data_IF_108836768863
#
_entry.id   IF_108836768863
#
_cell.length_a   1.000
_cell.length_b   1.000
_cell.length_c   1.000
_cell.angle_alpha   90.00
_cell.angle_beta   90.00
_cell.angle_gamma   90.00
#
_symmetry.space_group_name_H-M   'P 1'
#
loop_
_entity.id
_entity.type
_entity.pdbx_description
1 polymer ?
#
# COMPACT_ATOMS: atom_id res chain seq x y z
N UNK A 1 44.65 3.66 26.04
CA UNK A 1 44.53 4.47 24.84
C UNK A 1 43.60 3.56 23.71
N UNK A 2 42.38 3.82 23.19
CA UNK A 2 41.81 5.01 23.30
C UNK A 2 40.14 4.85 23.66
N UNK A 3 40.38 5.44 24.53
CA UNK A 3 38.46 5.86 24.88
C UNK A 3 38.25 7.19 24.95
N UNK A 4 37.46 6.85 23.65
CA UNK A 4 36.52 8.23 23.35
C UNK A 4 35.24 7.80 22.00
N UNK A 5 33.92 7.86 22.69
CA UNK A 5 32.65 8.86 22.05
C UNK A 5 31.61 7.71 22.05
N UNK A 6 31.26 7.57 24.01
CA UNK A 6 29.64 7.23 23.88
C UNK A 6 28.82 8.23 23.66
N UNK A 7 27.57 8.27 23.06
CA UNK A 7 26.77 9.30 22.84
C UNK A 7 26.20 9.45 24.39
N UNK A 8 26.26 11.10 25.00
CA UNK A 8 25.59 11.48 26.15
C UNK A 8 24.15 11.36 26.36
N UNK A 9 23.32 10.67 26.88
CA UNK A 9 22.04 10.95 27.61
C UNK A 9 21.31 12.38 27.91
N UNK A 10 20.70 13.04 26.80
CA UNK A 10 20.16 14.19 26.74
C UNK A 10 19.76 14.36 28.38
N UNK A 11 20.32 15.05 29.31
CA UNK A 11 19.46 15.69 30.46
C UNK A 11 17.89 16.19 30.41
N UNK A 12 17.07 15.73 30.95
CA UNK A 12 15.74 15.85 30.93
C UNK A 12 15.82 17.24 32.10
N UNK A 13 16.25 18.16 31.30
CA UNK A 13 15.99 19.47 32.23
C UNK A 13 14.14 19.82 32.71
N UNK A 14 14.80 19.51 34.02
CA UNK A 14 13.31 19.41 35.00
C UNK A 14 12.08 20.66 34.37
N UNK A 15 11.47 20.65 34.16
CA UNK A 15 9.80 21.37 33.91
C UNK A 15 9.61 22.17 35.32
N UNK A 16 10.32 23.38 34.76
CA UNK A 16 10.10 24.47 35.71
C UNK A 16 8.27 25.03 34.99
N UNK A 17 7.60 24.31 34.71
CA UNK A 17 6.38 24.54 34.25
C UNK A 17 4.95 24.99 36.15
N UNK A 18 5.80 25.59 36.49
CA UNK A 18 4.74 25.77 37.88
C UNK A 18 4.94 27.42 38.39
N UNK A 19 5.83 27.73 37.81
CA UNK A 19 6.30 29.45 38.61
C UNK A 19 5.13 30.86 38.24
N UNK A 20 5.30 30.79 36.64
CA UNK A 20 5.14 31.56 36.07
C UNK A 20 3.56 32.68 36.29
N UNK A 21 2.42 31.46 37.00
CA UNK A 21 1.16 31.73 36.65
C UNK A 21 0.99 33.18 38.02
N UNK A 22 1.69 32.83 38.69
CA UNK A 22 1.17 33.52 40.17
C UNK A 22 1.26 35.30 39.83
N UNK A 23 2.08 35.59 39.28
CA UNK A 23 3.19 36.96 39.11
C UNK A 23 1.85 38.21 38.03
N UNK A 24 0.74 37.37 37.60
CA UNK A 24 0.44 38.70 36.68
C UNK A 24 -1.04 39.01 36.86
N UNK A 25 -1.50 39.30 38.68
CA UNK A 25 -2.82 39.95 38.85
C UNK A 25 -1.78 40.96 40.04
N UNK A 26 -1.62 42.01 39.62
CA UNK A 26 -1.19 43.40 40.36
C UNK A 26 -0.74 44.46 39.72
N UNK A 27 -1.85 45.46 38.87
CA UNK A 27 -1.64 46.33 37.83
C UNK A 27 -2.43 46.61 36.64
N UNK A 28 -3.19 47.38 36.89
CA UNK A 28 -4.42 47.49 35.89
C UNK A 28 -4.71 48.59 36.07
N UNK A 29 -4.36 49.84 35.73
CA UNK A 29 -4.97 51.22 35.53
C UNK A 29 -4.18 51.94 34.47
N UNK A 30 -4.77 52.24 33.38
CA UNK A 30 -4.82 53.80 32.44
C UNK A 30 -3.85 53.42 31.63
N UNK A 31 -4.28 52.51 30.05
CA UNK A 31 -3.67 53.32 28.75
C UNK A 31 -4.08 51.87 28.15
N UNK A 32 -5.69 51.62 27.30
CA UNK A 32 -6.09 50.54 26.79
C UNK A 32 -6.47 51.19 25.59
N UNK A 33 -5.49 50.77 24.66
CA UNK A 33 -5.33 51.37 22.95
C UNK A 33 -4.39 50.69 21.90
N UNK A 34 -2.80 51.70 22.54
CA UNK A 34 -1.62 51.34 22.14
C UNK A 34 -1.13 49.67 22.64
N UNK A 35 -0.89 49.54 23.89
CA UNK A 35 -0.45 48.86 24.97
C UNK A 35 -0.83 47.14 24.51
N UNK A 36 -2.21 47.03 24.26
CA UNK A 36 -3.35 45.97 23.76
C UNK A 36 -2.19 45.52 22.70
N UNK A 37 -2.38 45.95 21.49
CA UNK A 37 -1.30 46.28 20.31
C UNK A 37 -0.44 45.63 20.14
N UNK A 38 0.41 46.32 21.05
CA UNK A 38 1.75 46.12 21.04
C UNK A 38 2.12 44.68 21.89
N UNK A 39 0.89 44.22 22.59
CA UNK A 39 1.39 43.13 23.12
C UNK A 39 0.72 42.04 22.48
N UNK A 40 -0.28 41.97 21.25
CA UNK A 40 -0.79 41.09 20.97
C UNK A 40 0.77 40.69 19.48
N UNK A 41 1.06 41.96 19.15
CA UNK A 41 2.28 41.76 18.31
C UNK A 41 3.47 40.96 18.75
N UNK A 42 3.75 41.15 20.29
CA UNK A 42 4.56 40.71 20.40
C UNK A 42 4.57 38.50 20.63
N UNK A 43 2.81 38.43 21.17
CA UNK A 43 2.39 37.21 21.37
C UNK A 43 2.65 36.40 20.44
N UNK A 44 2.76 37.24 18.67
CA UNK A 44 2.47 36.80 17.51
C UNK A 44 3.85 36.79 16.58
N UNK A 45 4.78 37.42 17.71
CA UNK A 45 6.22 37.11 17.42
C UNK A 45 6.91 35.81 18.46
N UNK A 46 6.62 35.44 19.35
CA UNK A 46 6.57 34.24 20.00
C UNK A 46 6.24 33.27 19.56
N UNK A 47 4.78 33.22 19.17
CA UNK A 47 4.07 32.23 18.13
C UNK A 47 5.06 31.78 16.84
N UNK A 48 5.23 32.71 16.33
CA UNK A 48 5.78 32.71 14.91
C UNK A 48 7.66 31.91 15.40
N UNK A 49 8.15 32.36 16.65
CA UNK A 49 9.15 31.54 16.70
C UNK A 49 9.14 29.94 17.40
N UNK A 50 7.81 29.48 17.75
CA UNK A 50 7.63 28.28 18.48
C UNK A 50 7.41 27.60 16.89
N UNK A 51 6.87 28.16 16.02
CA UNK A 51 6.30 27.28 14.82
C UNK A 51 7.53 27.02 14.03
N UNK A 52 8.42 27.59 13.89
CA UNK A 52 10.02 27.94 13.26
C UNK A 52 10.40 26.62 13.84
N UNK A 53 10.24 26.27 15.29
CA UNK A 53 11.36 25.49 16.32
C UNK A 53 10.14 24.49 16.13
N UNK A 54 9.37 24.52 16.16
CA UNK A 54 8.58 22.78 15.61
C UNK A 54 8.91 22.24 14.37
N UNK A 55 8.55 23.37 13.63
CA UNK A 55 8.99 23.13 12.08
C UNK A 55 10.68 22.06 11.80
N UNK A 56 11.27 22.74 12.73
CA UNK A 56 12.95 22.79 12.65
C UNK A 56 12.95 21.14 13.46
N UNK A 57 12.30 20.81 14.52
CA UNK A 57 12.06 19.47 15.14
C UNK A 57 11.20 18.42 14.53
N UNK A 58 10.57 19.00 13.77
CA UNK A 58 9.90 17.87 12.84
C UNK A 58 10.82 17.11 11.45
N UNK A 59 11.75 18.36 11.23
CA UNK A 59 12.91 18.23 10.21
C UNK A 59 13.88 17.06 10.74
N UNK A 60 13.88 17.25 12.04
CA UNK A 60 15.56 16.82 12.46
C UNK A 60 14.35 14.89 13.12
N UNK A 61 13.41 15.12 13.00
CA UNK A 61 12.78 13.73 13.44
C UNK A 61 12.47 12.98 12.39
N UNK A 62 12.60 13.79 11.17
CA UNK A 62 12.20 13.08 9.79
C UNK A 62 13.57 12.46 9.36
N UNK A 63 15.12 13.23 9.65
CA UNK A 63 15.88 12.75 9.43
C UNK A 63 16.68 11.51 10.41
N UNK A 64 16.18 11.52 11.45
CA UNK A 64 16.45 10.34 12.79
C UNK A 64 15.43 9.01 11.67
N UNK A 65 14.23 9.30 11.58
CA UNK A 65 13.87 8.43 11.29
C UNK A 65 14.39 7.66 10.07
N UNK A 66 14.81 8.39 9.17
CA UNK A 66 15.32 7.95 7.78
C UNK A 66 16.78 7.17 8.67
N UNK A 67 17.66 7.58 9.07
CA UNK A 67 18.76 7.11 9.86
C UNK A 67 18.45 5.66 10.36
N UNK A 68 17.58 5.67 11.38
CA UNK A 68 17.15 4.64 11.68
C UNK A 68 16.49 3.47 10.29
N UNK A 69 15.54 3.67 9.65
CA UNK A 69 15.45 2.66 8.81
C UNK A 69 17.05 2.50 8.09
N UNK A 70 17.57 3.10 7.36
CA UNK A 70 19.07 2.89 6.72
C UNK A 70 19.66 1.89 8.14
N UNK A 71 19.68 1.65 9.25
CA UNK A 71 20.13 0.96 10.19
C UNK A 71 19.26 -0.54 10.64
N UNK A 72 18.13 -0.34 10.24
CA UNK A 72 17.09 -1.41 10.07
C UNK A 72 17.69 -2.10 8.45
N UNK A 73 17.88 -1.88 7.70
CA UNK A 73 18.15 -2.32 6.54
C UNK A 73 19.59 -3.28 6.95
N UNK A 74 20.41 -2.96 7.21
CA UNK A 74 21.67 -3.44 7.78
C UNK A 74 21.58 -4.56 8.55
N UNK A 75 20.87 -4.25 9.84
CA UNK A 75 20.47 -5.75 10.34
C UNK A 75 19.51 -6.61 9.65
N UNK A 76 18.65 -5.97 9.11
CA UNK A 76 17.48 -7.55 8.53
C UNK A 76 18.69 -8.11 7.53
N UNK A 77 19.63 -7.11 6.93
CA UNK A 77 20.22 -7.86 5.69
C UNK A 77 21.71 -9.12 6.56
N UNK A 78 22.30 -8.50 7.67
CA UNK A 78 22.99 -9.38 8.74
C UNK A 78 22.39 -9.97 9.01
N UNK A 79 20.73 -10.38 9.35
CA UNK A 79 19.83 -11.11 9.85
C UNK A 79 19.47 -12.77 8.63
N UNK A 80 18.97 -12.12 7.62
CA UNK A 80 19.15 -12.30 6.58
C UNK A 80 20.81 -13.87 6.42
N UNK A 81 22.01 -13.36 6.26
CA UNK A 81 23.21 -13.56 6.00
C UNK A 81 23.66 -14.67 7.18
N UNK A 82 22.78 -14.56 8.39
CA UNK A 82 22.66 -15.38 10.02
C UNK A 82 21.55 -16.32 9.69
N UNK A 83 20.55 -16.16 9.16
CA UNK A 83 19.78 -17.54 8.47
C UNK A 83 19.99 -18.51 7.96
N UNK A 84 21.01 -17.77 7.12
CA UNK A 84 21.37 -19.06 5.90
C UNK A 84 22.67 -19.45 6.27
N UNK A 85 23.56 -19.20 7.52
CA UNK A 85 24.43 -19.65 7.51
C UNK A 85 24.01 -20.86 8.72
N UNK A 86 23.10 -20.37 9.52
CA UNK A 86 22.33 -21.45 10.32
C UNK A 86 22.10 -22.53 9.94
N UNK A 87 20.94 -22.41 8.49
CA UNK A 87 20.38 -23.55 7.51
C UNK A 87 21.63 -24.13 6.96
N UNK A 88 22.69 -23.74 6.66
CA UNK A 88 24.02 -24.05 6.02
C UNK A 88 24.38 -25.47 7.50
N UNK A 89 24.68 -24.87 8.56
CA UNK A 89 25.28 -25.57 9.56
C UNK A 89 24.77 -26.80 10.17
N UNK A 90 23.34 -26.87 9.75
CA UNK A 90 21.97 -27.47 10.19
C UNK A 90 22.09 -28.30 9.02
N UNK A 91 22.61 -28.09 7.89
CA UNK A 91 22.20 -29.05 6.91
C UNK A 91 23.41 -30.39 6.87
N UNK A 92 24.74 -29.55 7.38
CA UNK A 92 25.66 -30.29 8.21
C UNK A 92 25.76 -30.89 8.98
N UNK A 93 25.45 -30.63 10.20
CA UNK A 93 25.13 -31.58 11.30
C UNK A 93 24.32 -32.77 11.06
N UNK A 94 23.22 -32.15 9.93
CA UNK A 94 22.26 -33.44 9.67
C UNK A 94 22.90 -34.73 8.93
N UNK A 95 23.94 -34.09 8.21
CA UNK A 95 24.99 -35.10 7.22
C UNK A 95 25.53 -35.71 8.45
N UNK A 96 26.57 -35.29 8.96
CA UNK A 96 27.45 -35.81 10.23
C UNK A 96 26.18 -36.83 11.02
N UNK A 97 25.23 -36.58 11.73
CA UNK A 97 24.50 -37.01 12.63
C UNK A 97 24.11 -38.56 12.25
N UNK A 98 23.87 -39.01 11.01
CA UNK A 98 23.35 -39.92 9.87
C UNK A 98 22.09 -39.85 10.25
N UNK A 99 21.48 -38.59 10.66
CA UNK A 99 19.88 -38.46 10.49
C UNK A 99 19.40 -37.97 9.01
N UNK A 100 19.25 -39.40 8.50
CA UNK A 100 18.48 -39.02 6.86
C UNK A 100 16.72 -38.51 7.19
N UNK A 101 16.80 -37.40 7.76
CA UNK A 101 15.79 -36.76 7.15
C UNK A 101 15.62 -36.62 5.87
N UNK A 102 14.51 -37.76 5.29
CA UNK A 102 14.12 -37.83 4.06
C UNK A 102 14.04 -36.08 3.31
N UNK A 103 14.82 -36.15 2.50
CA UNK A 103 14.96 -35.08 1.91
C UNK A 103 13.93 -33.71 2.33
N UNK A 104 14.79 -32.61 3.14
CA UNK A 104 14.19 -31.06 3.12
C UNK A 104 14.63 -30.51 1.22
N UNK A 105 13.75 -31.07 0.69
CA UNK A 105 13.83 -29.96 -0.51
C UNK A 105 14.07 -28.96 -0.58
N UNK A 106 14.79 -28.73 -1.10
CA UNK A 106 15.63 -27.12 -1.12
C UNK A 106 14.12 -26.08 -0.44
N UNK A 107 14.71 -25.51 0.60
CA UNK A 107 13.16 -24.61 1.33
C UNK A 107 12.20 -24.62 0.09
N UNK A 108 10.87 -25.13 0.43
CA UNK A 108 9.66 -24.65 -0.52
C UNK A 108 10.06 -23.19 -0.80
N UNK A 109 9.12 -22.83 -1.91
CA UNK A 109 9.40 -21.46 -2.42
C UNK A 109 8.09 -20.59 -1.44
N UNK A 110 7.65 -21.52 -0.93
CA UNK A 110 7.00 -20.30 0.02
C UNK A 110 7.44 -20.09 1.55
N UNK A 111 8.91 -20.49 1.56
CA UNK A 111 9.82 -20.57 2.67
C UNK A 111 11.05 -19.34 2.58
N UNK A 112 10.60 -18.61 1.60
CA UNK A 112 11.77 -17.88 1.28
C UNK A 112 11.27 -16.10 1.46
N UNK A 113 11.79 -15.61 2.60
CA UNK A 113 11.58 -13.91 2.62
C UNK A 113 11.82 -13.62 0.91
N UNK A 114 11.13 -12.15 1.14
CA UNK A 114 11.51 -11.34 -0.25
C UNK A 114 13.13 -11.11 -0.21
N UNK A 115 13.67 -10.88 0.80
CA UNK A 115 15.22 -10.41 1.21
C UNK A 115 15.91 -11.55 0.34
N UNK A 116 15.61 -12.75 0.57
CA UNK A 116 16.32 -14.08 -0.24
C UNK A 116 15.96 -14.16 -1.62
N UNK A 117 15.06 -13.92 -2.00
CA UNK A 117 14.72 -13.61 -3.42
C UNK A 117 15.00 -12.95 -4.52
N UNK A 118 15.34 -11.65 -4.71
CA UNK A 118 15.91 -11.03 -4.76
C UNK A 118 15.45 -10.24 -6.24
N UNK A 119 13.74 -11.32 -6.40
CA UNK A 119 13.15 -11.27 -7.65
C UNK A 119 12.14 -10.24 -7.85
N UNK A 120 11.31 -9.82 -8.72
CA UNK A 120 9.88 -9.04 -9.28
C UNK A 120 8.70 -10.01 -8.50
N UNK A 121 8.23 -9.01 -7.50
CA UNK A 121 7.11 -9.16 -6.64
C UNK A 121 5.68 -9.23 -7.79
N UNK A 122 4.70 -9.86 -7.60
CA UNK A 122 3.27 -9.61 -7.18
C UNK A 122 2.83 -8.87 -6.40
N UNK A 123 2.54 -7.27 -6.46
CA UNK A 123 1.92 -6.82 -5.10
C UNK A 123 0.08 -6.87 -5.54
N UNK A 124 -0.60 -7.94 -4.62
CA UNK A 124 -2.10 -8.02 -4.83
C UNK A 124 -2.78 -7.32 -3.36
N UNK A 125 -3.51 -6.77 -3.51
CA UNK A 125 -4.92 -6.63 -3.06
C UNK A 125 -5.79 -5.48 -3.64
N UNK A 126 -6.91 -5.23 -2.95
CA UNK A 126 -8.07 -4.70 -3.52
C UNK A 126 -9.19 -5.39 -4.67
N UNK A 127 -9.78 -4.74 -4.87
CA UNK A 127 -11.12 -5.84 -5.46
C UNK A 127 -11.15 -5.80 -6.95
N UNK A 128 -10.18 -5.32 -7.80
CA UNK A 128 -9.94 -5.36 -8.82
C UNK A 128 -8.55 -6.66 -8.96
N UNK A 129 -7.97 -7.10 -8.03
CA UNK A 129 -7.15 -8.24 -8.07
C UNK A 129 -7.59 -9.46 -7.66
N UNK A 130 -7.91 -10.29 -8.72
CA UNK A 130 -8.44 -11.84 -8.29
C UNK A 130 -7.31 -12.45 -7.36
N UNK A 131 -6.46 -12.50 -7.10
CA UNK A 131 -5.84 -12.94 -6.10
C UNK A 131 -5.99 -12.70 -4.93
N UNK A 132 -6.39 -11.13 -4.65
CA UNK A 132 -6.76 -10.57 -3.56
C UNK A 132 -7.82 -11.19 -2.78
N UNK A 133 -7.86 -11.11 -1.46
CA UNK A 133 -9.31 -11.79 -1.03
C UNK A 133 -10.35 -10.81 -1.21
N UNK A 134 -10.55 -9.56 -1.43
CA UNK A 134 -10.97 -8.64 -1.60
C UNK A 134 -11.89 -8.59 -2.66
N UNK A 135 -11.69 -9.90 -3.74
CA UNK A 135 -12.02 -9.52 -5.11
C UNK A 135 -13.38 -10.63 -4.56
N UNK A 136 -14.40 -9.48 -5.33
CA UNK A 136 -15.66 -10.12 -5.91
C UNK A 136 -15.88 -11.18 -6.39
N UNK A 137 -16.07 -12.39 -6.10
CA UNK A 137 -16.88 -13.47 -6.92
C UNK A 137 -17.43 -14.63 -5.62
N UNK A 138 -18.46 -15.10 -6.05
CA UNK A 138 -19.16 -15.95 -5.49
C UNK A 138 -18.66 -16.90 -5.28
N UNK A 139 -18.20 -17.10 -3.90
CA UNK A 139 -17.96 -18.48 -3.24
C UNK A 139 -18.70 -19.34 -2.38
N UNK A 140 -19.00 -20.69 -2.73
CA UNK A 140 -19.56 -21.56 -1.64
C UNK A 140 -18.68 -22.43 -0.77
N UNK A 141 -18.90 -21.88 0.39
CA UNK A 141 -18.81 -22.78 1.67
C UNK A 141 -19.07 -24.03 1.32
N UNK A 142 -18.45 -25.01 2.11
CA UNK A 142 -18.49 -26.32 2.39
C UNK A 142 -19.96 -26.63 3.64
N UNK A 143 -20.18 -25.73 3.89
CA UNK A 143 -21.69 -25.76 5.34
C UNK A 143 -22.59 -25.15 3.80
N UNK A 144 -22.19 -25.31 2.88
CA UNK A 144 -23.65 -24.67 1.14
C UNK A 144 -23.72 -22.91 1.69
N UNK A 145 -22.82 -21.98 2.36
CA UNK A 145 -23.14 -20.49 2.56
C UNK A 145 -22.33 -20.78 1.58
N UNK A 146 -23.26 -19.35 0.61
CA UNK A 146 -22.59 -18.50 0.06
C UNK A 146 -21.83 -17.11 0.30
N UNK A 147 -21.02 -16.97 -0.16
CA UNK A 147 -20.34 -15.52 0.12
C UNK A 147 -19.61 -14.68 -1.07
N UNK A 148 -19.90 -13.79 -1.19
CA UNK A 148 -19.68 -12.71 -2.58
C UNK A 148 -17.97 -12.05 -2.72
N UNK A 149 -17.28 -12.82 -1.65
CA UNK A 149 -15.72 -12.85 -1.67
C UNK A 149 -15.03 -13.93 -0.71
N UNK A 150 -14.53 -14.18 -0.37
CA UNK A 150 -13.03 -14.56 0.01
C UNK A 150 -13.50 -13.98 1.78
N UNK A 151 -12.94 -12.29 1.07
CA UNK A 151 -13.06 -11.42 2.60
C UNK A 151 -13.97 -11.72 2.97
N UNK A 152 -15.02 -11.88 2.62
CA UNK A 152 -16.55 -11.51 3.10
C UNK A 152 -16.61 -13.61 4.20
N UNK A 153 -16.66 -14.28 3.44
CA UNK A 153 -15.98 -15.74 4.39
C UNK A 153 -15.45 -15.47 5.72
N UNK A 154 -14.54 -14.84 5.22
CA UNK A 154 -13.40 -14.50 6.38
C UNK A 154 -14.04 -13.76 7.46
N UNK A 155 -14.50 -12.07 6.96
CA UNK A 155 -14.99 -11.86 8.18
C UNK A 155 -16.70 -12.64 8.59
N UNK A 156 -17.24 -13.71 8.04
CA UNK A 156 -18.45 -14.32 8.11
C UNK A 156 -17.79 -15.44 9.39
N UNK A 157 -16.50 -16.06 8.88
CA UNK A 157 -16.05 -17.07 10.37
C UNK A 157 -15.36 -16.43 11.53
N UNK A 158 -15.22 -15.20 11.61
CA UNK A 158 -14.84 -13.97 12.51
C UNK A 158 -16.41 -13.76 13.33
N UNK A 159 -17.09 -13.43 12.58
CA UNK A 159 -18.25 -13.92 13.38
C UNK A 159 -19.02 -14.99 14.26
N UNK A 160 -18.94 -15.82 13.60
CA UNK A 160 -19.30 -17.11 13.68
C UNK A 160 -18.32 -17.46 15.10
N UNK A 161 -16.93 -16.95 15.28
CA UNK A 161 -16.30 -17.20 16.09
C UNK A 161 -16.28 -16.38 17.57
N UNK A 162 -17.01 -15.57 17.44
CA UNK A 162 -17.66 -14.63 18.23
C UNK A 162 -18.82 -14.74 18.94
N UNK A 163 -19.71 -16.14 18.01
CA UNK A 163 -20.64 -15.85 18.48
C UNK A 163 -21.69 -15.23 17.89
N UNK A 164 -21.55 -14.18 17.20
CA UNK A 164 -22.14 -13.01 16.35
C UNK A 164 -22.96 -13.48 15.16
N UNK A 165 -24.01 -14.13 15.73
CA UNK A 165 -25.03 -14.15 14.30
C UNK A 165 -25.58 -13.07 13.64
N UNK A 166 -25.42 -11.61 14.40
CA UNK A 166 -26.35 -10.45 13.58
C UNK A 166 -25.04 -9.93 12.90
N UNK A 167 -23.92 -10.07 13.40
CA UNK A 167 -23.08 -9.24 12.50
C UNK A 167 -22.42 -10.36 11.37
N UNK A 168 -22.63 -11.71 11.55
CA UNK A 168 -22.58 -13.12 10.47
C UNK A 168 -23.45 -12.57 9.41
N UNK A 169 -25.09 -12.92 9.54
CA UNK A 169 -25.73 -12.25 9.15
C UNK A 169 -26.12 -11.08 7.82
N UNK A 170 -25.63 -9.76 9.09
CA UNK A 170 -25.28 -8.45 8.06
C UNK A 170 -24.16 -8.59 7.46
N UNK A 171 -22.95 -9.31 7.34
CA UNK A 171 -22.05 -9.74 6.45
C UNK A 171 -22.31 -10.52 5.24
N UNK A 172 -23.32 -11.82 5.18
CA UNK A 172 -23.37 -12.06 4.19
C UNK A 172 -24.48 -11.62 3.14
N UNK A 173 -25.68 -10.64 3.60
CA UNK A 173 -26.40 -9.67 3.45
C UNK A 173 -26.12 -8.72 2.49
N UNK A 174 -24.82 -7.83 3.17
CA UNK A 174 -24.31 -6.69 2.52
C UNK A 174 -24.27 -6.45 1.22
N UNK A 175 -24.59 -5.28 0.53
CA UNK A 175 -24.71 -5.11 -0.87
C UNK A 175 -23.63 -5.32 -1.25
N UNK A 176 -22.28 -4.30 -0.44
CA UNK A 176 -20.87 -4.24 -1.16
C UNK A 176 -20.04 -4.04 -0.24
N UNK A 177 -19.05 -4.50 -0.56
CA UNK A 177 -17.49 -4.52 0.58
C UNK A 177 -17.95 -3.23 1.78
N UNK A 178 -17.98 -2.06 1.59
CA UNK A 178 -17.76 -1.31 2.44
C UNK A 178 -19.11 -1.75 3.79
N UNK A 179 -20.23 -2.42 3.12
CA UNK A 179 -21.18 -2.53 4.21
C UNK A 179 -21.35 -3.78 5.00
N UNK A 180 -20.10 -4.69 3.88
CA UNK A 180 -19.55 -5.91 5.04
C UNK A 180 -18.69 -5.32 5.95
N UNK A 181 -17.80 -4.52 6.08
CA UNK A 181 -16.62 -4.24 6.55
C UNK A 181 -17.26 -3.10 7.66
N UNK A 182 -18.28 -2.58 7.78
CA UNK A 182 -19.01 -1.91 8.74
C UNK A 182 -19.66 -2.88 9.79
N UNK A 183 -20.50 -3.97 8.97
CA UNK A 183 -20.61 -5.07 10.11
C UNK A 183 -19.32 -5.82 10.62
N UNK A 184 -18.77 -5.67 10.02
CA UNK A 184 -17.57 -6.38 10.96
C UNK A 184 -16.67 -6.40 11.81
N UNK A 185 -16.73 -4.41 11.72
CA UNK A 185 -16.69 -3.57 13.08
C UNK A 185 -17.46 -3.87 13.82
N UNK A 186 -18.53 -4.01 13.97
CA UNK A 186 -19.83 -3.90 15.03
C UNK A 186 -19.78 -6.07 15.29
N UNK A 187 -18.68 -6.56 15.53
CA UNK A 187 -18.84 -7.96 16.18
C UNK A 187 -19.00 -7.45 17.64
N UNK A 188 -19.73 -8.28 18.17
CA UNK A 188 -19.29 -8.06 19.32
C UNK A 188 -18.46 -9.23 19.88
N UNK A 189 -18.02 -9.08 21.03
CA UNK A 189 -16.97 -9.68 21.94
C UNK A 189 -15.96 -9.66 21.23
N UNK A 190 -15.35 -9.38 20.36
CA UNK A 190 -14.02 -9.80 19.65
C UNK A 190 -13.24 -9.58 20.36
N UNK A 191 -11.92 -10.42 20.29
CA UNK A 191 -10.70 -10.49 20.98
C UNK A 191 -9.96 -10.34 20.05
N UNK A 192 -9.00 -9.99 19.95
CA UNK A 192 -7.74 -9.85 18.71
C UNK A 192 -6.60 -11.20 19.29
N UNK A 193 -6.63 -11.42 20.25
CA UNK A 193 -5.78 -12.46 20.20
C UNK A 193 -6.25 -13.40 20.17
N UNK A 194 -7.43 -14.18 20.93
CA UNK A 194 -7.60 -15.28 20.53
C UNK A 194 -8.37 -15.45 18.39
N UNK A 195 -8.57 -14.16 17.88
CA UNK A 195 -8.45 -14.04 16.34
C UNK A 195 -7.16 -14.32 16.30
N UNK A 196 -6.82 -14.06 16.35
CA UNK A 196 -5.09 -13.84 15.46
C UNK A 196 -4.55 -15.24 15.88
N UNK A 197 -4.87 -16.35 16.44
CA UNK A 197 -4.88 -18.02 16.85
C UNK A 197 -4.90 -18.60 15.31
N UNK A 198 -6.13 -18.26 14.75
CA UNK A 198 -6.92 -19.24 14.17
C UNK A 198 -7.06 -18.20 12.78
N UNK A 199 -6.92 -16.91 12.69
CA UNK A 199 -7.19 -16.02 11.50
C UNK A 199 -6.60 -16.51 10.00
N UNK A 200 -5.17 -16.92 10.09
CA UNK A 200 -4.38 -17.36 8.83
C UNK A 200 -4.96 -18.31 8.58
N UNK A 201 -5.78 -19.53 9.00
CA UNK A 201 -6.61 -20.55 8.71
C UNK A 201 -7.58 -20.32 8.22
N UNK A 202 -8.35 -19.58 8.41
CA UNK A 202 -9.83 -18.94 7.54
C UNK A 202 -9.43 -18.05 6.85
N UNK A 203 -7.85 -17.15 6.36
CA UNK A 203 -8.18 -16.74 5.46
C UNK A 203 -7.24 -17.63 4.19
N UNK A 204 -7.01 -18.85 4.65
CA UNK A 204 -6.44 -19.63 3.26
C UNK A 204 -7.53 -20.39 3.37
N UNK A 205 -8.40 -20.42 4.03
CA UNK A 205 -9.04 -21.72 3.59
C UNK A 205 -10.50 -20.68 2.26
N UNK A 206 -10.50 -19.50 2.54
CA UNK A 206 -11.27 -18.59 1.62
C UNK A 206 -10.63 -18.28 0.39
N UNK A 207 -8.87 -18.34 0.45
CA UNK A 207 -8.18 -18.54 -0.75
C UNK A 207 -8.51 -19.81 -1.65
N UNK A 208 -8.82 -20.67 -0.81
CA UNK A 208 -8.89 -22.28 -1.43
C UNK A 208 -9.96 -22.62 -1.80
N UNK A 209 -10.89 -22.05 -0.94
CA UNK A 209 -12.38 -22.06 -1.46
C UNK A 209 -12.60 -21.50 -3.16
N UNK A 210 -11.79 -20.17 -2.65
CA UNK A 210 -12.13 -19.02 -4.56
C UNK A 210 -11.15 -20.04 -5.45
N UNK A 211 -9.97 -20.49 -5.50
CA UNK A 211 -8.71 -21.03 -6.29
C UNK A 211 -9.43 -22.38 -6.97
N UNK A 212 -9.69 -23.06 -5.82
CA UNK A 212 -11.07 -24.48 -6.74
C UNK A 212 -12.01 -23.97 -7.15
N UNK A 213 -13.06 -23.07 -6.69
CA UNK A 213 -14.24 -22.73 -7.78
C UNK A 213 -14.18 -22.34 -9.01
N UNK A 214 -13.18 -20.89 -9.09
CA UNK A 214 -12.90 -20.43 -9.62
C UNK A 214 -11.43 -20.66 -10.78
N UNK A 215 -11.69 -21.09 -11.87
CA UNK A 215 -10.84 -21.67 -12.56
C UNK A 215 -9.63 -19.99 -13.36
N UNK A 216 -10.14 -20.02 -13.81
CA UNK A 216 -9.69 -18.55 -14.19
C UNK A 216 -8.85 -17.88 -13.44
N UNK A 217 -9.20 -17.59 -11.87
CA UNK A 217 -8.19 -17.44 -10.59
C UNK A 217 -7.25 -17.97 -10.28
N UNK A 218 -6.77 -19.47 -10.27
CA UNK A 218 -6.01 -20.88 -10.36
C UNK A 218 -5.44 -20.66 -11.30
N UNK A 219 -5.76 -20.54 -12.90
CA UNK A 219 -4.73 -20.51 -13.80
C UNK A 219 -3.72 -19.29 -13.24
N UNK A 220 -4.51 -17.82 -12.99
CA UNK A 220 -3.43 -16.70 -13.16
C UNK A 220 -2.65 -17.32 -11.87
N UNK A 221 -2.92 -17.86 -10.92
CA UNK A 221 -1.87 -17.86 -9.82
C UNK A 221 -1.03 -19.05 -10.42
N UNK A 222 -1.07 -20.29 -11.12
CA UNK A 222 0.22 -21.22 -11.70
C UNK A 222 0.48 -20.12 -12.56
N UNK A 223 0.20 -19.53 -13.44
CA UNK A 223 0.68 -18.80 -14.26
C UNK A 223 1.73 -17.31 -13.77
N UNK A 224 1.49 -17.26 -13.10
CA UNK A 224 3.05 -16.14 -11.82
C UNK A 224 3.85 -16.65 -11.72
N UNK A 225 4.10 -18.48 -12.04
CA UNK A 225 5.11 -19.36 -11.31
C UNK A 225 6.44 -19.15 -10.35
N UNK A 226 7.61 -18.15 -10.41
CA UNK A 226 8.81 -18.35 -9.36
C UNK A 226 8.70 -16.60 -9.00
N UNK A 227 7.22 -16.10 -9.12
CA UNK A 227 7.09 -14.36 -8.81
C UNK A 227 6.81 -14.55 -7.19
N UNK A 228 7.59 -13.82 -6.33
CA UNK A 228 7.04 -13.85 -5.24
C UNK A 228 5.83 -12.85 -4.77
N UNK A 229 5.03 -13.46 -3.96
CA UNK A 229 3.39 -12.91 -4.21
C UNK A 229 3.29 -11.56 -2.45
N UNK A 230 3.25 -10.86 -2.93
CA UNK A 230 3.15 -10.02 -1.55
C UNK A 230 1.48 -9.27 -1.23
N UNK A 231 0.96 -9.45 -0.29
CA UNK A 231 -0.04 -9.34 0.34
C UNK A 231 0.15 -7.89 0.96
N UNK A 232 -0.97 -6.85 0.16
CA UNK A 232 -1.25 -5.30 0.41
C UNK A 232 -2.51 -5.25 1.28
N UNK A 233 -1.82 -5.88 2.84
CA UNK A 233 -2.88 -5.05 3.48
C UNK A 233 -1.96 -4.45 5.04
N UNK A 234 -2.95 -4.37 5.54
CA UNK A 234 -2.25 -3.09 6.91
C UNK A 234 -2.20 -4.46 8.19
N UNK A 235 -2.77 -5.60 8.54
CA UNK A 235 -2.15 -6.70 8.70
C UNK A 235 -1.22 -7.08 8.98
N UNK A 236 -0.17 -7.03 9.74
CA UNK A 236 1.23 -7.71 9.39
C UNK A 236 1.89 -8.66 9.41
N UNK A 237 0.24 -9.65 10.44
CA UNK A 237 0.57 -11.12 10.30
C UNK A 237 0.46 -11.90 8.43
N UNK A 238 -0.51 -11.47 8.21
CA UNK A 238 -1.11 -12.08 6.70
C UNK A 238 -0.34 -11.06 5.51
N UNK A 239 0.11 -9.94 5.64
CA UNK A 239 -0.06 -8.89 4.71
C UNK A 239 1.34 -8.41 5.01
N UNK A 240 1.78 -7.14 4.03
CA UNK A 240 3.07 -6.29 4.03
C UNK A 240 3.50 -5.24 4.99
N UNK A 241 1.59 -5.35 5.85
CA UNK A 241 1.57 -3.98 6.50
C UNK A 241 1.49 -2.65 6.35
N UNK A 242 1.40 -2.73 4.65
CA UNK A 242 0.72 -1.31 3.94
C UNK A 242 -0.44 -1.47 3.10
N UNK A 243 -0.83 -0.62 2.70
CA UNK A 243 -2.40 -0.83 1.78
C UNK A 243 -1.60 -0.81 0.43
N UNK A 244 -2.20 -1.18 -0.44
CA UNK A 244 -1.70 -1.43 -2.39
C UNK A 244 -2.00 -0.01 -2.64
N UNK A 245 -2.56 1.33 -2.54
CA UNK A 245 -2.28 2.31 -2.66
C UNK A 245 -1.41 3.79 -1.69
N UNK A 246 -0.59 2.88 -1.18
CA UNK A 246 0.57 3.66 -0.05
C UNK A 246 2.03 3.39 -1.39
N UNK A 247 2.66 4.35 -1.13
CA UNK A 247 3.70 4.21 -2.33
C UNK A 247 5.46 3.18 -1.84
N UNK A 248 4.99 3.11 -0.25
CA UNK A 248 5.72 2.15 0.89
C UNK A 248 5.34 0.81 0.54
N UNK A 249 4.26 0.41 0.11
CA UNK A 249 3.76 -0.52 -0.37
C UNK A 249 4.42 -1.28 -1.34
N UNK A 250 4.88 -0.63 -2.22
CA UNK A 250 5.93 -0.89 -3.68
C UNK A 250 7.13 -1.15 -3.79
N UNK A 251 7.52 -1.00 -2.18
CA UNK A 251 9.04 -0.16 -1.72
C UNK A 251 9.25 -1.63 -0.70
N UNK A 252 9.75 -3.01 -0.95
CA UNK A 252 9.46 -4.32 0.12
C UNK A 252 10.72 -3.64 1.30
N UNK A 253 11.90 -2.44 1.39
CA UNK A 253 12.46 -2.09 2.17
C UNK A 253 11.36 -1.69 3.31
N UNK A 254 10.44 -1.29 3.48
CA UNK A 254 9.38 -0.60 4.21
C UNK A 254 8.49 -1.50 4.52
N UNK A 255 8.47 -2.92 4.00
CA UNK A 255 7.41 -3.86 4.58
C UNK A 255 7.65 -4.72 6.07
N UNK A 256 7.08 -4.37 7.03
CA UNK A 256 7.45 -4.60 8.03
C UNK A 256 5.71 -5.75 8.43
N UNK A 257 5.13 -6.43 8.21
CA UNK A 257 4.32 -7.34 8.24
C UNK A 257 5.17 -8.82 7.44
N UNK A 258 4.59 -10.00 8.04
CA UNK A 258 5.19 -11.18 7.69
C UNK A 258 5.29 -11.99 6.53
N UNK A 259 4.03 -11.39 5.58
CA UNK A 259 3.26 -11.25 4.27
C UNK A 259 3.11 -13.22 4.17
N UNK A 260 2.54 -13.58 5.27
CA UNK A 260 2.40 -15.16 5.35
C UNK A 260 1.04 -15.67 4.46
N UNK A 261 0.19 -14.54 4.31
CA UNK A 261 -0.81 -14.70 2.99
C UNK A 261 -0.19 -14.76 1.81
N UNK A 262 0.85 -14.12 1.49
CA UNK A 262 1.67 -14.35 0.31
C UNK A 262 2.64 -15.55 0.28
N UNK A 263 3.30 -16.16 1.31
CA UNK A 263 3.44 -17.85 1.33
C UNK A 263 2.35 -18.60 1.19
N UNK A 264 1.23 -18.37 1.98
CA UNK A 264 0.24 -19.57 1.73
C UNK A 264 -0.23 -19.52 0.22
N UNK A 265 -0.43 -18.21 -0.79
CA UNK A 265 -0.54 -18.12 -2.07
C UNK A 265 0.64 -18.81 -2.89
N UNK A 266 1.94 -19.13 -2.24
CA UNK A 266 2.52 -19.54 -3.46
C UNK A 266 2.96 -21.20 -3.08
N UNK A 267 2.60 -21.60 -1.77
CA UNK A 267 2.40 -23.00 -1.19
C UNK A 267 1.26 -23.80 -1.77
N UNK A 268 -0.07 -22.51 -2.32
CA UNK A 268 -1.23 -23.56 -3.16
C UNK A 268 -0.70 -23.49 -4.23
N UNK A 269 0.04 -22.50 -4.80
CA UNK A 269 0.44 -22.21 -6.15
C UNK A 269 1.03 -23.53 -6.35
N UNK A 270 2.32 -24.03 -5.38
CA UNK A 270 3.10 -25.12 -5.81
C UNK A 270 2.00 -26.71 -6.01
N UNK A 271 1.03 -26.62 -5.15
CA UNK A 271 0.00 -27.60 -4.65
C UNK A 271 -0.53 -27.87 -6.29
N UNK A 272 -1.39 -26.55 -7.22
CA UNK A 272 -2.05 -26.65 -7.98
C UNK A 272 -1.03 -26.76 -9.14
N UNK A 273 -0.10 -26.42 -9.15
CA UNK A 273 1.07 -26.88 -10.62
C UNK A 273 0.74 -28.30 -10.35
N UNK A 274 0.91 -29.23 -9.77
CA UNK A 274 1.00 -30.52 -9.81
C UNK A 274 -0.59 -30.93 -10.54
N UNK A 275 -1.20 -30.65 -10.14
CA UNK A 275 -2.83 -30.79 -11.32
C UNK A 275 -3.21 -29.97 -12.42
N UNK A 276 -2.28 -29.17 -12.61
CA UNK A 276 -2.50 -28.43 -13.42
C UNK A 276 -2.56 -29.09 -15.06
N UNK A 277 -3.33 -28.09 -15.69
CA UNK A 277 -3.49 -28.46 -17.07
C UNK A 277 -4.74 -27.60 -17.94
N UNK A 278 -4.08 -27.65 -18.79
CA UNK A 278 -5.09 -26.36 -19.79
C UNK A 278 -6.00 -27.02 -20.28
N UNK A 279 -7.57 -26.00 -20.83
CA UNK A 279 -8.10 -27.13 -21.22
C UNK A 279 -7.82 -26.95 -23.07
N UNK A 280 -7.19 -25.91 -23.43
CA UNK A 280 -6.56 -25.74 -24.49
C UNK A 280 -5.55 -24.42 -24.41
N UNK A 281 -5.14 -23.92 -25.66
CA UNK A 281 -3.86 -22.77 -25.95
C UNK A 281 -4.71 -21.21 -25.95
N UNK A 282 -6.33 -21.61 -26.20
CA UNK A 282 -7.00 -20.40 -26.06
C UNK A 282 -6.92 -20.02 -24.77
N UNK A 283 -7.11 -20.65 -23.22
CA UNK A 283 -7.26 -20.80 -22.35
C UNK A 283 -6.00 -20.09 -21.29
N UNK A 284 -4.87 -20.44 -22.32
CA UNK A 284 -3.67 -20.25 -21.75
C UNK A 284 -3.64 -18.56 -22.13
N UNK A 285 -3.44 -18.56 -23.55
CA UNK A 285 -3.34 -17.63 -24.08
C UNK A 285 -4.07 -16.02 -23.50
N UNK A 286 -5.52 -16.95 -23.18
CA UNK A 286 -6.27 -15.48 -21.81
C UNK A 286 -5.71 -15.32 -20.96
N UNK A 287 -5.39 -15.89 -20.11
CA UNK A 287 -5.01 -16.10 -18.92
C UNK A 287 -3.20 -15.27 -18.87
N UNK A 288 -2.65 -15.48 -19.97
CA UNK A 288 -1.23 -14.78 -20.31
C UNK A 288 -1.85 -13.16 -20.40
N UNK A 289 -3.25 -12.84 -20.93
CA UNK A 289 -3.41 -11.57 -21.78
C UNK A 289 -3.75 -10.45 -20.25
N UNK A 290 -4.77 -11.73 -19.36
CA UNK A 290 -4.97 -11.23 -18.13
C UNK A 290 -3.99 -10.79 -17.47
N UNK A 291 -2.94 -11.99 -17.21
CA UNK A 291 -1.72 -11.18 -16.37
C UNK A 291 -1.00 -10.49 -16.73
N UNK A 292 -0.95 -10.23 -18.08
CA UNK A 292 0.18 -9.05 -18.68
C UNK A 292 -0.62 -7.46 -18.54
N UNK A 293 -1.91 -7.56 -18.38
CA UNK A 293 -2.82 -6.61 -17.85
C UNK A 293 -2.68 -6.50 -16.91
N UNK A 294 -3.06 -7.12 -15.71
CA UNK A 294 -2.65 -7.21 -14.20
C UNK A 294 -1.23 -6.22 -14.11
N UNK A 295 -0.18 -6.80 -14.87
CA UNK A 295 0.98 -6.33 -14.71
C UNK A 295 1.19 -4.83 -15.11
N UNK A 296 0.49 -4.92 -15.73
CA UNK A 296 0.58 -2.85 -16.21
C UNK A 296 -0.01 -2.27 -14.92
N UNK A 297 -1.02 -2.71 -14.06
CA UNK A 297 -1.87 -1.78 -12.68
C UNK A 297 -1.55 -2.50 -11.34
N UNK A 298 -0.81 -3.54 -11.15
CA UNK A 298 -0.59 -4.72 -10.14
C UNK A 298 1.17 -4.54 -9.86
N UNK A 299 1.88 -4.30 -10.86
CA UNK A 299 3.70 -4.22 -10.85
C UNK A 299 3.90 -2.84 -10.74
N UNK A 300 4.27 -2.40 -9.25
CA UNK A 300 5.35 -1.17 -9.45
C UNK A 300 6.70 -2.00 -8.59
N UNK A 301 7.26 -2.44 -10.13
CA UNK A 301 8.71 -2.31 -9.79
C UNK A 301 9.14 -1.12 -10.24
N UNK A 302 9.52 -0.04 -9.53
CA UNK A 302 10.15 0.98 -10.12
C UNK A 302 11.74 0.08 -10.00
N UNK A 303 12.34 -0.71 -11.15
CA UNK A 303 13.68 -0.67 -11.23
C UNK A 303 14.43 0.70 -11.56
N UNK A 304 15.47 1.18 -10.69
CA UNK A 304 16.20 2.15 -11.02
C UNK A 304 16.80 2.19 -12.33
N UNK A 305 17.76 0.94 -12.72
CA UNK A 305 18.14 0.84 -13.69
C UNK A 305 17.04 1.72 -14.67
N UNK A 306 15.87 0.63 -15.18
CA UNK A 306 15.22 0.88 -16.20
C UNK A 306 14.93 2.15 -16.52
N UNK A 307 15.18 3.38 -15.58
CA UNK A 307 15.04 4.69 -15.31
C UNK A 307 16.12 5.23 -16.52
N UNK A 308 17.09 4.50 -16.54
CA UNK A 308 18.33 4.99 -16.90
C UNK A 308 18.53 5.02 -18.68
N UNK A 309 17.89 4.18 -18.76
CA UNK A 309 17.16 4.18 -20.68
C UNK A 309 16.41 4.89 -21.41
N UNK A 310 15.35 5.74 -20.39
CA UNK A 310 14.91 6.56 -21.19
C UNK A 310 15.30 8.26 -21.29
N UNK A 311 16.20 8.33 -21.98
CA UNK A 311 16.74 9.35 -22.25
C UNK A 311 15.44 10.46 -23.00
N UNK A 312 15.51 12.03 -22.52
CA UNK A 312 14.56 12.37 -22.92
C UNK A 312 14.05 12.52 -24.37
N UNK A 313 13.15 11.83 -24.95
CA UNK A 313 13.11 11.85 -26.06
C UNK A 313 12.63 13.27 -27.09
N UNK A 314 13.75 14.24 -27.11
CA UNK A 314 13.27 15.28 -28.35
C UNK A 314 13.06 14.87 -29.47
N UNK A 315 11.93 15.27 -29.90
CA UNK A 315 11.39 15.03 -31.36
C UNK A 315 12.29 15.71 -32.40
N UNK A 316 12.44 15.52 -33.59
CA UNK A 316 12.55 15.80 -34.51
C UNK A 316 12.76 17.27 -34.58
N UNK A 317 14.09 18.33 -34.83
CA UNK A 317 13.61 19.32 -34.63
C UNK A 317 13.98 19.66 -36.55
N UNK A 318 12.69 20.43 -36.96
CA UNK A 318 12.69 20.49 -38.74
C UNK A 318 13.86 21.21 -39.43
N UNK A 319 14.87 21.40 -39.96
CA UNK A 319 15.52 22.41 -40.93
C UNK A 319 15.26 23.46 -41.14
N UNK A 320 15.88 24.68 -40.25
CA UNK A 320 15.36 26.45 -40.30
C UNK A 320 16.23 26.58 -41.55
N UNK A 321 15.24 27.21 -42.53
CA UNK A 321 15.62 28.26 -43.48
C UNK A 321 15.42 29.32 -43.15
N UNK A 322 16.86 29.69 -43.21
CA UNK A 322 17.23 31.03 -43.13
C UNK A 322 16.77 31.63 -44.21
N UNK A 323 15.42 33.76 -44.62
CA UNK A 323 15.81 34.59 -45.20
C UNK A 323 15.68 35.66 -44.13
N UNK A 324 16.40 36.28 -44.32
CA UNK A 324 16.38 38.07 -43.88
C UNK A 324 14.99 39.23 -45.06
N UNK A 325 14.34 39.97 -44.42
CA UNK A 325 13.90 41.00 -44.11
C UNK A 325 13.90 41.88 -45.37
N UNK A 326 12.73 42.21 -46.22
CA UNK A 326 12.82 43.73 -46.61
C UNK A 326 11.50 44.29 -46.93
N UNK A 327 11.30 45.78 -46.31
CA UNK A 327 10.74 46.75 -46.78
C UNK A 327 9.14 47.21 -47.41
N UNK A 328 8.76 47.82 -46.54
CA UNK A 328 7.21 48.54 -47.02
C UNK A 328 7.28 49.43 -48.19
N UNK A 329 6.18 50.01 -48.08
CA UNK A 329 4.81 50.75 -47.36
C UNK A 329 3.56 50.87 -48.67
N UNK A 330 2.23 51.03 -48.03
CA UNK A 330 1.32 51.45 -48.45
C UNK A 330 0.05 50.88 -49.84
N UNK A 331 -0.89 50.90 -49.18
CA UNK A 331 -2.05 51.86 -49.45
C UNK A 331 -3.38 51.42 -49.19
N UNK A 332 -4.69 52.46 -48.22
CA UNK A 332 -5.93 52.02 -48.26
C UNK A 332 -6.02 53.04 -48.68
N UNK A 333 -7.67 53.39 -49.60
CA UNK A 333 -8.79 52.83 -48.79
C UNK A 333 -10.05 52.97 -49.73
N UNK A 334 -11.15 52.57 -49.87
CA UNK A 334 -12.61 52.87 -49.98
C UNK A 334 -13.90 51.67 -49.71
N UNK A 335 -14.55 52.06 -48.91
CA UNK A 335 -15.69 52.80 -48.66
C UNK A 335 -17.06 52.29 -49.57
N UNK A 336 -17.84 51.61 -48.40
CA UNK A 336 -19.35 51.13 -49.35
C UNK A 336 -20.41 50.59 -47.94
N UNK A 337 -21.18 51.52 -47.73
CA UNK A 337 -22.62 51.15 -47.08
C UNK A 337 -23.62 50.62 -47.03
N UNK A 338 -24.20 50.42 -46.48
CA UNK A 338 -25.45 49.82 -46.10
C UNK A 338 -25.67 48.28 -46.11
N UNK A 339 -26.46 47.56 -44.87
CA UNK A 339 -27.64 48.09 -44.06
C UNK A 339 -28.43 47.02 -43.66
N UNK A 340 -28.99 47.79 -42.58
CA UNK A 340 -29.83 46.24 -41.62
C UNK A 340 -29.95 45.15 -41.51
N UNK A 341 -30.44 44.34 -40.47
CA UNK A 341 -31.43 43.87 -40.38
C UNK A 341 -31.07 42.17 -38.77
N UNK A 342 -31.26 42.49 -37.98
CA UNK A 342 -31.43 41.61 -36.89
C UNK A 342 -33.13 41.22 -36.79
N UNK A 343 -33.80 40.15 -36.50
CA UNK A 343 -34.43 40.43 -35.33
C UNK A 343 -33.87 38.87 -34.59
N UNK A 344 -34.22 39.45 -33.21
CA UNK A 344 -34.55 37.85 -31.95
C UNK A 344 -35.60 37.33 -32.20
N UNK A 345 -35.40 36.17 -31.59
CA UNK A 345 -36.52 35.05 -31.20
C UNK A 345 -36.37 34.34 -30.01
N UNK A 346 -37.35 34.89 -29.44
CA UNK A 346 -37.01 34.01 -27.92
C UNK A 346 -38.11 33.71 -27.67
N UNK A 347 -38.24 32.44 -26.45
CA UNK A 347 -39.27 31.81 -25.83
C UNK A 347 -40.14 30.31 -26.24
N UNK A 348 -40.53 29.54 -25.20
CA UNK A 348 -41.15 28.16 -25.97
C UNK A 348 -40.92 27.07 -24.89
N UNK A 349 -41.23 27.13 -24.10
CA UNK A 349 -41.46 25.98 -22.89
C UNK A 349 -42.61 26.21 -22.08
N UNK A 350 -43.75 25.58 -21.87
CA UNK A 350 -43.61 24.37 -21.02
C UNK A 350 -45.02 23.59 -21.05
N UNK A 351 -44.57 22.75 -20.32
CA UNK A 351 -45.51 21.68 -19.33
C UNK A 351 -45.32 20.10 -19.34
N UNK A 352 -44.97 19.16 -18.50
CA UNK A 352 -45.94 18.88 -17.27
C UNK A 352 -46.62 17.44 -18.52
N UNK A 353 -45.97 16.62 -17.52
CA UNK A 353 -46.82 15.50 -16.92
C UNK A 353 -45.68 13.90 -17.06
#
# INVERSE_FOLDING_TARGET
MDEASQPQPLSMGQASGGAMNSARMQQRGGQQGGAANYSIQNELMWIKQDAIQVRNAVILLEQEKDSLRKAIRKLKLENGRVKLKVKSLQEQVNQLTGNTTNGVQGASEADLDYDDIGRDFLLIGGVHDPLSLRHEVVIRADDGVEHKSAERYYWYKMAEKFDDQEAAKKILTAPNVNAAEAAMKEIKNFDEEVWNKEKLQHWEDGQLLKLKQVRAISNLLVYSQTTYIAVASQDKCFGTGWRKNREESNKPIFWDGLNEGGKILMKIRQQLKEGHTWLGPQEEEETQKKFKELQRYVWRRIDPTKRIQAGPTRGPVGPRGRVMSAGGPRRAPQSGSNGNGRPSYNAGAPGQR
#
